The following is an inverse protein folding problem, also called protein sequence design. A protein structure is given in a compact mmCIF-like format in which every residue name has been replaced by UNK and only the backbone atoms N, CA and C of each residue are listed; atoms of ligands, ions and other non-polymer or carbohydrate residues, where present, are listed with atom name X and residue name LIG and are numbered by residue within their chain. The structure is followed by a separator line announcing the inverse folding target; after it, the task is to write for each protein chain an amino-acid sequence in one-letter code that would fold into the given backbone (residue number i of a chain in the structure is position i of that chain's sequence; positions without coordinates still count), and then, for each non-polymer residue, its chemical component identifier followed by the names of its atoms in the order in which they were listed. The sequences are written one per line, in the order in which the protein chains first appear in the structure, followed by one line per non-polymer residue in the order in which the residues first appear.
data_IF_385835457270
#
_entry.id   IF_385835457270
#
_cell.length_a   1.000
_cell.length_b   1.000
_cell.length_c   1.000
_cell.angle_alpha   90.00
_cell.angle_beta   90.00
_cell.angle_gamma   90.00
#
_symmetry.space_group_name_H-M   'P 1'
#
loop_
_entity.id
_entity.type
_entity.pdbx_description
1 polymer ?
#
# COMPACT_ATOMS: atom_id res chain seq x y z
N UNK A 1 5.87 17.99 6.26
CA UNK A 1 6.64 17.22 6.14
C UNK A 1 7.40 15.62 6.61
N UNK A 2 7.33 15.97 8.17
CA UNK A 2 7.72 14.74 8.74
C UNK A 2 5.93 13.80 8.56
N UNK A 3 4.99 14.47 9.35
CA UNK A 3 3.63 14.11 9.30
C UNK A 3 3.85 13.46 8.45
N UNK A 4 3.92 13.76 6.78
CA UNK A 4 3.03 13.52 5.40
C UNK A 4 4.11 12.21 5.24
N UNK A 5 5.26 12.06 5.17
CA UNK A 5 6.48 11.02 5.52
C UNK A 5 5.39 9.90 6.24
N UNK A 6 5.54 10.18 7.51
CA UNK A 6 4.70 8.83 8.04
C UNK A 6 3.69 8.31 7.78
N UNK A 7 2.66 9.26 7.19
CA UNK A 7 1.01 8.87 6.55
C UNK A 7 1.57 8.19 5.24
N UNK A 8 2.51 8.59 4.45
CA UNK A 8 2.53 7.88 3.62
C UNK A 8 3.36 6.21 3.84
N UNK A 9 4.44 6.15 4.58
CA UNK A 9 4.61 4.63 5.22
C UNK A 9 3.54 4.19 5.82
N UNK A 10 2.61 4.53 6.60
CA UNK A 10 1.48 3.99 7.46
C UNK A 10 0.69 3.65 6.16
N UNK A 11 0.32 4.34 5.39
CA UNK A 11 -0.54 4.30 3.89
C UNK A 11 0.11 2.73 3.29
N UNK A 12 1.15 2.93 2.82
CA UNK A 12 2.04 1.68 2.41
C UNK A 12 2.03 0.44 2.92
N UNK A 13 1.98 0.20 4.25
CA UNK A 13 1.96 -0.42 5.10
C UNK A 13 0.22 -1.47 5.48
N UNK A 14 -0.31 -0.37 5.04
CA UNK A 14 -1.33 -1.19 5.08
C UNK A 14 -1.95 -1.57 4.06
N UNK A 15 -1.61 -0.88 3.19
CA UNK A 15 -1.93 -1.36 1.29
C UNK A 15 -1.64 -2.63 1.36
N UNK A 16 -0.24 -3.62 2.00
CA UNK A 16 0.55 -4.38 1.89
C UNK A 16 0.13 -5.28 2.11
N UNK A 17 -0.79 -5.28 3.57
CA UNK A 17 -1.57 -6.08 4.18
C UNK A 17 -2.96 -6.22 3.31
N UNK A 18 -3.33 -4.93 3.05
CA UNK A 18 -4.42 -5.29 1.95
C UNK A 18 -4.41 -6.50 0.89
N UNK A 19 -2.97 -6.09 0.26
CA UNK A 19 -2.81 -6.89 -0.73
C UNK A 19 -2.21 -8.14 -0.66
N UNK A 20 -1.43 -8.00 0.23
CA UNK A 20 -1.60 -9.90 1.05
C UNK A 20 -2.42 -10.66 1.20
N UNK A 21 -3.41 -10.09 1.70
CA UNK A 21 -4.97 -10.39 2.03
C UNK A 21 -5.64 -11.19 0.45
N UNK A 22 -5.35 -10.35 -0.20
CA UNK A 22 -6.07 -10.13 -1.47
C UNK A 22 -5.59 -11.24 -2.36
N UNK A 23 -4.25 -11.34 -2.28
CA UNK A 23 -3.31 -12.51 -2.69
C UNK A 23 -4.01 -13.82 -2.02
N UNK A 24 -4.07 -13.95 -1.05
CA UNK A 24 -4.49 -15.05 -0.46
C UNK A 24 -6.44 -15.15 -0.56
N UNK A 25 -6.77 -14.42 -1.07
CA UNK A 25 -8.41 -14.69 -1.68
C UNK A 25 -8.50 -15.09 -3.51
N UNK A 26 -7.22 -14.73 -4.22
CA UNK A 26 -7.19 -15.47 -5.19
C UNK A 26 -6.32 -16.53 -5.05
N UNK A 27 -5.77 -17.04 -3.94
CA UNK A 27 -5.47 -18.47 -4.23
C UNK A 27 -5.91 -19.08 -3.47
N UNK A 28 -6.95 -18.99 -2.58
CA UNK A 28 -8.08 -19.64 -2.31
C UNK A 28 -9.42 -19.36 -3.90
N UNK A 29 -9.39 -18.77 -4.61
CA UNK A 29 -10.27 -18.96 -5.60
C UNK A 29 -11.55 -17.88 -5.18
N UNK A 30 -11.80 -17.36 -3.60
CA UNK A 30 -12.27 -16.58 -3.24
C UNK A 30 -13.02 -15.22 -4.46
N UNK A 31 -13.30 -15.15 -5.89
CA UNK A 31 -13.77 -14.49 -6.63
C UNK A 31 -14.37 -12.61 -6.25
N UNK A 32 -15.71 -13.29 -6.14
CA UNK A 32 -16.40 -11.68 -5.49
C UNK A 32 -14.85 -11.00 -4.47
N UNK A 33 -14.68 -11.69 -3.27
CA UNK A 33 -14.25 -11.13 -2.23
C UNK A 33 -12.28 -10.05 -2.91
N UNK A 34 -11.91 -11.29 -3.91
CA UNK A 34 -10.52 -11.00 -4.25
C UNK A 34 -10.83 -9.39 -5.70
N UNK A 35 -12.11 -9.32 -6.02
CA UNK A 35 -12.46 -8.02 -6.93
C UNK A 35 -12.86 -7.42 -6.24
N UNK A 36 -13.67 -7.26 -4.71
CA UNK A 36 -13.61 -6.21 -3.85
C UNK A 36 -12.52 -5.82 -3.76
N UNK A 37 -11.73 -6.24 -2.76
CA UNK A 37 -10.27 -5.81 -2.40
C UNK A 37 -9.42 -5.11 -3.65
N UNK A 38 -9.38 -5.53 -4.72
CA UNK A 38 -8.82 -5.57 -5.66
C UNK A 38 -9.25 -4.35 -5.87
N UNK A 39 -10.73 -3.91 -5.96
CA UNK A 39 -11.12 -2.47 -6.51
C UNK A 39 -10.47 -1.20 -5.42
N UNK A 40 -10.56 -1.82 -4.00
CA UNK A 40 -10.66 -0.93 -3.27
C UNK A 40 -9.01 -0.56 -3.36
N UNK A 41 -7.65 -1.67 -3.66
CA UNK A 41 -6.81 -1.57 -3.64
C UNK A 41 -6.09 -0.32 -4.71
N UNK A 42 -6.63 -0.59 -6.13
CA UNK A 42 -6.94 0.44 -6.52
C UNK A 42 -7.23 1.75 -6.40
N UNK A 43 -7.96 1.79 -5.92
CA UNK A 43 -8.70 2.94 -5.64
C UNK A 43 -7.87 4.15 -5.12
N UNK A 44 -7.24 3.27 -3.87
CA UNK A 44 -6.71 4.00 -2.89
C UNK A 44 -4.46 4.15 -3.37
N UNK A 45 -4.52 3.31 -4.23
CA UNK A 45 -3.41 3.61 -4.82
C UNK A 45 -3.03 4.52 -5.86
N UNK A 46 -4.08 4.64 -6.36
CA UNK A 46 -4.41 5.79 -7.30
C UNK A 46 -4.14 7.38 -6.70
N UNK A 47 -4.83 7.51 -6.13
CA UNK A 47 -5.34 8.40 -4.46
C UNK A 47 -3.90 8.13 -4.35
N UNK A 48 -2.96 7.84 -3.72
CA UNK A 48 -1.21 7.95 -2.70
C UNK A 48 -0.69 8.17 -4.16
N UNK A 49 -0.71 7.45 -5.72
CA UNK A 49 0.37 8.21 -6.41
C UNK A 49 -0.12 9.79 -6.73
N UNK A 50 -1.30 10.08 -6.77
CA UNK A 50 -1.85 11.56 -7.23
C UNK A 50 -0.80 12.26 -6.26
N UNK A 51 -1.21 12.12 -4.50
CA UNK A 51 -0.33 12.62 -3.69
C UNK A 51 0.97 12.54 -3.70
N UNK A 52 1.85 11.55 -4.40
CA UNK A 52 3.35 11.58 -4.42
C UNK A 52 3.97 12.06 -5.66
N UNK A 53 3.00 12.06 -6.50
CA UNK A 53 3.39 12.56 -8.12
C UNK A 53 2.89 14.43 -7.60
N UNK A 54 2.25 15.03 -6.99
CA UNK A 54 2.12 16.56 -6.70
C UNK A 54 3.11 17.16 -6.39
N UNK A 55 3.98 16.45 -5.30
CA UNK A 55 5.40 16.71 -4.79
C UNK A 55 6.45 17.76 -5.19
N UNK A 56 7.33 18.20 -4.81
CA UNK A 56 8.38 18.55 -5.73
C UNK A 56 9.43 17.36 -5.60
N UNK A 57 10.48 17.18 -6.67
CA UNK A 57 11.60 16.42 -6.92
C UNK A 57 11.76 15.47 -5.61
N UNK A 58 12.47 16.30 -5.11
CA UNK A 58 13.16 15.81 -3.68
C UNK A 58 12.26 15.14 -2.67
N UNK A 59 11.39 16.08 -2.47
CA UNK A 59 9.93 15.29 -1.80
C UNK A 59 9.29 14.07 -2.16
N UNK A 60 9.15 14.30 -3.49
CA UNK A 60 9.17 12.78 -4.21
C UNK A 60 9.43 11.39 -3.88
N UNK A 61 11.16 12.08 -4.11
CA UNK A 61 11.62 10.53 -3.99
C UNK A 61 11.33 10.11 -1.93
N UNK A 62 11.30 11.04 -0.94
CA UNK A 62 11.27 11.01 0.37
C UNK A 62 9.93 9.88 0.46
N UNK A 63 8.99 10.99 0.01
CA UNK A 63 7.71 10.21 -0.36
C UNK A 63 7.69 9.28 -1.21
N UNK A 64 8.22 8.78 -1.97
CA UNK A 64 8.32 7.13 -3.01
C UNK A 64 9.41 5.62 -1.47
N UNK A 65 10.39 6.38 -1.37
CA UNK A 65 10.81 5.53 -0.24
C UNK A 65 10.28 4.74 1.08
N UNK A 66 9.20 6.47 1.79
CA UNK A 66 8.68 5.65 3.06
C UNK A 66 7.45 4.95 2.44
N UNK A 67 6.57 5.19 1.19
CA UNK A 67 6.01 4.11 0.75
C UNK A 67 6.62 2.76 0.41
N UNK A 68 7.94 2.52 -0.25
CA UNK A 68 8.17 1.19 -0.30
C UNK A 68 8.18 0.83 0.95
N UNK A 69 9.42 1.77 1.63
CA UNK A 69 9.36 0.57 3.13
C UNK A 69 8.08 0.69 4.04
N UNK A 70 7.30 1.34 4.03
CA UNK A 70 5.72 0.96 4.31
C UNK A 70 5.54 -0.20 3.90
N UNK A 71 5.06 -0.52 2.32
CA UNK A 71 4.50 -1.62 1.90
C UNK A 71 5.97 -2.98 2.39
N UNK A 72 6.98 -2.92 2.31
CA UNK A 72 8.27 -4.32 2.66
C UNK A 72 7.70 -4.53 3.70
N UNK A 73 7.41 -3.48 5.19
CA UNK A 73 7.03 -3.84 6.47
C UNK A 73 6.07 -4.52 6.35
N UNK A 74 4.89 -3.67 6.20
CA UNK A 74 3.45 -4.66 5.88
C UNK A 74 3.32 -6.10 5.07
N UNK A 75 4.06 -6.19 4.11
CA UNK A 75 4.41 -8.03 4.14
C UNK A 75 4.49 -8.92 4.87
N UNK A 76 5.92 -8.05 5.40
CA UNK A 76 6.50 -8.70 6.02
C UNK A 76 5.96 -9.32 7.80
N UNK A 77 4.82 -8.25 7.98
CA UNK A 77 4.48 -7.99 8.90
C UNK A 77 2.69 -8.90 8.76
N UNK A 78 2.40 -8.86 7.86
CA UNK A 78 0.64 -9.76 7.14
C UNK A 78 1.21 -11.52 7.14
N UNK A 79 2.70 -11.25 6.19
CA UNK A 79 3.36 -13.02 6.46
C UNK A 79 3.80 -13.97 7.76
N UNK A 80 4.26 -12.92 8.23
CA UNK A 80 4.92 -13.61 9.80
C UNK A 80 3.71 -13.98 10.63
N UNK A 81 2.77 -13.60 10.39
CA UNK A 81 1.34 -13.59 11.02
C UNK A 81 0.37 -14.68 10.52
N UNK A 82 0.51 -15.26 9.15
CA UNK A 82 0.20 -16.32 8.59
C UNK A 82 0.67 -17.50 9.21
#
# INVERSE_FOLDING_TARGET
MIIKIILIFIAGFVIDLLVTKYTGYVAEKRIGRATFLSGIITIVNFGLLTLILQDSANSGLMNILAFAGGNSLGTFAALKKA
#
